data_IF_794066360478
#
_entry.id   IF_794066360478
#
_cell.length_a   1.000
_cell.length_b   1.000
_cell.length_c   1.000
_cell.angle_alpha   90.00
_cell.angle_beta   90.00
_cell.angle_gamma   90.00
#
_symmetry.space_group_name_H-M   'P 1'
#
loop_
_entity.id
_entity.type
_entity.pdbx_description
1 polymer ?
#
# COMPACT_ATOMS: atom_id res chain seq x y z
N UNK A 1 -12.87 18.14 8.93
CA UNK A 1 -12.71 16.75 8.13
C UNK A 1 -13.75 17.31 7.35
N UNK A 2 -14.02 17.46 5.97
CA UNK A 2 -15.19 17.41 4.92
C UNK A 2 -15.43 15.88 4.79
N UNK A 3 -17.00 15.91 4.73
CA UNK A 3 -17.65 14.50 4.98
C UNK A 3 -17.65 14.04 3.26
N UNK A 4 -16.71 12.82 2.87
CA UNK A 4 -16.66 12.33 1.43
C UNK A 4 -17.71 10.86 1.52
N UNK A 5 -18.39 10.94 1.27
CA UNK A 5 -19.42 9.67 1.19
C UNK A 5 -19.20 8.14 -0.18
N UNK A 6 -20.16 7.30 0.16
CA UNK A 6 -19.99 6.59 -1.61
C UNK A 6 -20.55 7.39 -2.42
N UNK A 7 -21.51 8.13 -2.32
CA UNK A 7 -21.91 8.87 -3.15
C UNK A 7 -21.20 9.70 -3.84
N UNK A 8 -20.54 10.46 -3.39
CA UNK A 8 -19.48 11.35 -3.59
C UNK A 8 -18.52 10.77 -4.62
N UNK A 9 -17.64 9.37 -4.14
CA UNK A 9 -17.09 8.31 -4.39
C UNK A 9 -17.55 7.98 -6.16
N UNK A 10 -18.89 7.83 -5.94
CA UNK A 10 -19.31 7.32 -7.08
C UNK A 10 -19.46 8.46 -8.26
N UNK A 11 -20.12 9.66 -8.16
CA UNK A 11 -19.84 10.92 -8.69
C UNK A 11 -18.52 11.43 -9.51
N UNK A 12 -17.79 11.00 -8.98
CA UNK A 12 -16.24 11.71 -9.13
C UNK A 12 -15.78 10.13 -10.13
N UNK A 13 -15.85 9.08 -9.87
CA UNK A 13 -15.37 8.16 -9.82
C UNK A 13 -16.55 6.96 -10.98
N UNK A 14 -17.38 7.39 -11.78
CA UNK A 14 -18.15 6.14 -12.36
C UNK A 14 -18.06 5.30 -12.82
N UNK A 15 -16.78 5.72 -13.53
CA UNK A 15 -15.90 4.75 -14.73
C UNK A 15 -14.46 4.40 -14.17
N UNK A 16 -14.24 3.63 -15.33
CA UNK A 16 -12.53 3.21 -15.15
C UNK A 16 -12.06 4.15 -16.09
N UNK A 17 -12.78 5.35 -17.07
CA UNK A 17 -11.85 6.14 -17.82
C UNK A 17 -11.39 7.49 -16.75
N UNK A 18 -12.43 7.54 -16.09
CA UNK A 18 -12.41 8.75 -15.03
C UNK A 18 -11.70 7.99 -14.30
N UNK A 19 -11.33 7.61 -14.02
CA UNK A 19 -10.61 6.78 -12.87
C UNK A 19 -8.92 7.02 -13.33
N UNK A 20 -8.91 6.89 -14.29
CA UNK A 20 -7.85 7.25 -15.19
C UNK A 20 -7.10 8.06 -15.50
N UNK A 21 -8.23 8.65 -16.24
CA UNK A 21 -7.85 10.15 -16.07
C UNK A 21 -7.66 11.35 -14.85
N UNK A 22 -8.22 10.90 -13.54
CA UNK A 22 -7.93 11.22 -12.42
C UNK A 22 -6.18 10.73 -12.41
N UNK A 23 -5.62 9.50 -12.01
CA UNK A 23 -4.77 9.10 -12.41
C UNK A 23 -3.69 9.67 -13.07
N UNK A 24 -4.17 9.73 -14.26
CA UNK A 24 -3.10 11.17 -15.49
C UNK A 24 -2.74 12.63 -15.19
N UNK A 25 -3.47 12.88 -14.83
CA UNK A 25 -4.05 14.42 -14.30
C UNK A 25 -3.07 14.76 -12.26
N UNK A 26 -3.30 13.70 -12.07
CA UNK A 26 -2.30 13.47 -10.53
C UNK A 26 -1.33 13.75 -10.94
N UNK A 27 -0.58 12.66 -12.21
CA UNK A 27 0.38 12.43 -11.69
C UNK A 27 1.66 13.37 -13.13
N UNK A 28 0.90 14.01 -13.88
CA UNK A 28 1.70 14.80 -14.77
C UNK A 28 0.19 16.21 -14.53
N UNK A 29 0.23 17.32 -14.05
CA UNK A 29 -0.56 18.02 -13.86
C UNK A 29 -0.22 19.05 -15.15
N UNK A 30 0.89 19.42 -15.20
CA UNK A 30 1.09 20.17 -16.60
C UNK A 30 1.58 20.09 -17.86
N UNK A 31 0.61 18.43 -17.67
CA UNK A 31 0.76 17.53 -19.21
C UNK A 31 1.96 16.55 -19.65
N UNK A 32 1.90 15.63 -20.14
CA UNK A 32 2.63 14.65 -20.30
C UNK A 32 3.56 14.87 -21.12
N UNK A 33 5.19 14.91 -20.54
CA UNK A 33 6.50 15.27 -21.38
C UNK A 33 6.20 13.48 -22.36
N UNK A 34 6.93 14.28 -23.77
CA UNK A 34 6.82 12.53 -24.18
C UNK A 34 8.46 12.42 -24.80
N UNK A 35 8.93 11.77 -24.35
CA UNK A 35 10.54 11.47 -24.30
C UNK A 35 10.79 10.90 -25.73
N UNK A 36 9.83 10.70 -26.98
CA UNK A 36 10.52 10.53 -28.14
C UNK A 36 10.24 11.65 -28.90
N UNK A 37 9.36 13.14 -28.69
CA UNK A 37 9.07 14.23 -29.00
C UNK A 37 9.71 15.49 -28.16
N UNK A 38 10.41 15.11 -27.28
CA UNK A 38 11.12 16.00 -26.44
C UNK A 38 10.40 17.08 -25.85
N UNK A 39 9.04 16.99 -26.17
CA UNK A 39 8.43 18.30 -25.87
C UNK A 39 6.95 17.78 -25.01
N UNK A 40 6.30 18.55 -24.27
CA UNK A 40 4.93 18.01 -23.68
C UNK A 40 3.73 18.02 -24.84
N UNK A 41 3.46 17.19 -25.04
CA UNK A 41 2.14 16.61 -26.02
C UNK A 41 1.28 16.27 -25.72
N UNK A 42 0.05 16.89 -26.59
CA UNK A 42 -1.59 15.87 -26.55
C UNK A 42 -1.45 14.56 -25.95
N UNK A 43 -1.95 13.57 -25.17
CA UNK A 43 -1.61 12.31 -25.90
C UNK A 43 -3.29 12.11 -25.27
N UNK A 44 -4.22 11.30 -26.42
CA UNK A 44 -5.57 10.68 -26.31
C UNK A 44 -5.73 9.39 -25.93
N UNK A 45 -6.44 9.43 -25.10
CA UNK A 45 -6.91 7.92 -24.81
C UNK A 45 -7.30 6.71 -25.44
N UNK A 46 -6.38 5.66 -24.89
CA UNK A 46 -6.74 4.49 -26.02
C UNK A 46 -7.29 3.39 -25.26
N UNK A 47 -8.85 3.13 -25.23
CA UNK A 47 -9.17 2.48 -23.96
C UNK A 47 -9.21 1.17 -23.89
N UNK A 48 -8.75 0.42 -24.85
CA UNK A 48 -8.35 -0.81 -24.75
C UNK A 48 -7.02 -1.14 -24.00
N UNK A 49 -6.16 -0.16 -23.87
CA UNK A 49 -5.05 -0.69 -23.02
C UNK A 49 -4.73 0.15 -22.06
N UNK A 50 -5.50 0.89 -21.61
CA UNK A 50 -5.73 1.51 -20.52
C UNK A 50 -4.60 2.64 -20.39
N UNK A 51 -4.30 3.19 -21.49
CA UNK A 51 -2.82 3.93 -22.12
C UNK A 51 -3.46 5.11 -22.81
N UNK A 52 -2.53 5.98 -22.40
CA UNK A 52 -2.35 7.41 -23.45
C UNK A 52 -1.25 7.42 -24.07
N UNK A 53 -1.68 8.16 -25.74
CA UNK A 53 -0.61 7.60 -27.15
C UNK A 53 -0.35 9.21 -27.61
N UNK A 54 0.91 9.61 -27.64
CA UNK A 54 1.10 10.85 -28.34
C UNK A 54 0.32 11.28 -29.66
N UNK A 55 -0.10 12.37 -29.51
CA UNK A 55 -0.70 12.64 -30.89
C UNK A 55 0.16 12.64 -32.14
N UNK A 56 1.74 13.28 -31.35
CA UNK A 56 2.98 13.48 -32.81
C UNK A 56 3.56 11.81 -33.47
N UNK A 57 4.13 11.31 -31.88
CA UNK A 57 4.63 9.97 -32.60
C UNK A 57 4.43 8.98 -32.03
N UNK A 58 3.00 8.76 -31.90
CA UNK A 58 1.90 7.73 -31.49
C UNK A 58 3.13 6.85 -29.87
N UNK A 59 3.44 7.17 -29.47
CA UNK A 59 4.22 6.47 -27.93
C UNK A 59 3.07 6.77 -27.53
N UNK A 60 3.16 5.31 -26.57
CA UNK A 60 2.62 5.21 -25.04
C UNK A 60 2.47 5.20 -23.96
N UNK A 61 1.74 5.69 -23.50
CA UNK A 61 2.29 6.39 -22.11
C UNK A 61 1.13 5.89 -21.04
N UNK A 62 1.60 4.72 -20.01
CA UNK A 62 0.47 3.75 -19.12
C UNK A 62 0.57 4.87 -17.42
N UNK A 63 -0.54 5.38 -17.12
CA UNK A 63 -0.61 5.80 -15.97
C UNK A 63 -0.44 5.04 -14.95
N UNK A 64 -0.54 3.80 -15.08
CA UNK A 64 -1.18 2.70 -13.48
C UNK A 64 0.72 1.92 -13.69
N UNK A 65 1.69 2.67 -14.55
CA UNK A 65 2.48 1.85 -14.61
C UNK A 65 3.60 2.55 -13.46
N UNK A 66 4.12 1.67 -12.52
CA UNK A 66 5.23 1.70 -11.26
C UNK A 66 3.73 2.17 -10.00
N UNK A 67 2.62 2.01 -10.17
CA UNK A 67 1.62 2.25 -9.24
C UNK A 67 1.28 0.88 -8.53
N UNK A 68 0.27 1.07 -7.65
CA UNK A 68 -0.32 -0.65 -7.23
C UNK A 68 -1.54 -0.78 -8.16
N UNK A 69 -1.35 0.00 -8.84
CA UNK A 69 -2.71 -0.27 -10.25
C UNK A 69 -1.68 -0.69 -11.37
N UNK A 70 -0.36 -1.15 -11.31
CA UNK A 70 0.56 -2.11 -12.28
C UNK A 70 0.29 -3.52 -12.47
N UNK A 71 0.37 -3.99 -13.45
CA UNK A 71 -0.66 -5.13 -13.97
C UNK A 71 -1.23 -6.11 -13.52
N UNK A 72 -2.28 -4.97 -13.08
CA UNK A 72 -3.67 -5.39 -12.75
C UNK A 72 -4.69 -5.23 -13.65
N UNK A 73 -5.20 -6.62 -13.93
CA UNK A 73 -6.35 -6.50 -15.06
C UNK A 73 -8.05 -6.27 -14.23
N UNK A 74 -7.81 -6.31 -13.10
CA UNK A 74 -8.85 -5.60 -12.26
C UNK A 74 -9.37 -4.50 -12.39
N UNK A 75 -10.25 -4.07 -13.10
CA UNK A 75 -11.22 -2.53 -13.09
C UNK A 75 -10.56 -1.51 -12.02
N UNK A 76 -10.44 -0.59 -12.38
CA UNK A 76 -9.76 0.38 -11.72
C UNK A 76 -10.90 1.13 -10.85
N UNK A 77 -12.40 1.14 -10.90
CA UNK A 77 -13.31 1.57 -10.21
C UNK A 77 -13.18 0.59 -8.48
N UNK A 78 -13.20 -0.79 -8.88
CA UNK A 78 -13.00 -1.72 -8.02
C UNK A 78 -11.82 -1.27 -6.96
N UNK A 79 -10.20 -0.78 -7.60
CA UNK A 79 -9.58 -0.68 -6.77
C UNK A 79 -9.70 0.78 -6.04
N UNK A 80 -10.68 1.63 -6.70
CA UNK A 80 -10.50 2.99 -5.64
C UNK A 80 -12.24 2.77 -4.70
N UNK A 81 -13.05 1.75 -4.90
CA UNK A 81 -13.85 1.12 -3.65
C UNK A 81 -13.27 0.58 -2.99
N UNK A 82 -11.92 0.30 -2.96
CA UNK A 82 -11.07 -0.78 -2.00
C UNK A 82 -10.37 0.14 -1.12
N UNK A 83 -9.71 1.35 -2.11
CA UNK A 83 -9.19 2.72 -1.23
C UNK A 83 -10.08 3.69 -0.33
N UNK A 84 -11.10 3.54 -1.02
CA UNK A 84 -12.05 4.44 -0.17
C UNK A 84 -12.32 3.46 1.32
N UNK A 85 -12.69 2.30 0.92
CA UNK A 85 -13.41 1.24 2.08
C UNK A 85 -12.30 1.26 3.49
N UNK A 86 -10.52 1.55 2.59
CA UNK A 86 -9.79 1.50 4.06
C UNK A 86 -9.50 2.79 4.65
N UNK A 87 -9.66 4.00 3.70
CA UNK A 87 -9.57 5.13 4.30
C UNK A 87 -10.58 5.28 5.24
N UNK A 88 -11.97 4.97 5.40
CA UNK A 88 -13.11 5.32 6.00
C UNK A 88 -13.04 4.69 7.24
N UNK A 89 -12.30 3.43 7.79
CA UNK A 89 -12.19 2.67 8.76
C UNK A 89 -10.99 2.38 9.86
N UNK A 90 -11.42 3.15 10.82
CA UNK A 90 -10.47 3.54 11.90
C UNK A 90 -9.64 2.06 12.14
N UNK A 91 -10.54 1.15 12.64
CA UNK A 91 -9.48 -0.43 12.42
C UNK A 91 -9.21 -0.94 11.80
N UNK A 92 -8.59 -0.79 10.52
CA UNK A 92 -8.37 -1.51 8.91
C UNK A 92 -9.64 -2.56 8.68
N UNK A 93 -9.26 -2.76 7.57
CA UNK A 93 -10.56 -3.90 7.34
C UNK A 93 -9.49 -5.16 6.36
N UNK A 94 -10.32 -6.42 6.90
CA UNK A 94 -9.94 -7.31 6.13
C UNK A 94 -10.13 -8.01 5.00
N UNK A 95 -9.30 -8.84 4.30
CA UNK A 95 -8.92 -9.04 3.04
C UNK A 95 -10.39 -9.70 2.63
N UNK A 96 -10.90 -10.62 3.46
CA UNK A 96 -12.14 -11.47 3.79
C UNK A 96 -13.43 -9.86 3.28
N UNK A 97 -13.28 -9.16 3.85
CA UNK A 97 -14.38 -8.33 3.77
C UNK A 97 -14.33 -7.68 2.69
N UNK A 98 -13.12 -6.67 2.37
CA UNK A 98 -12.91 -6.76 1.05
C UNK A 98 -13.37 -7.22 -0.12
N UNK A 99 -13.01 -8.55 -0.07
CA UNK A 99 -13.94 -9.38 -1.05
C UNK A 99 -15.52 -9.11 -1.20
N UNK A 100 -16.14 -9.64 0.21
CA UNK A 100 -17.54 -9.49 0.23
C UNK A 100 -18.23 -8.09 -0.18
N UNK A 101 -17.51 -7.45 0.07
CA UNK A 101 -17.59 -5.95 -0.40
C UNK A 101 -17.73 -5.08 -1.96
N UNK A 102 -16.75 -4.96 -2.29
CA UNK A 102 -16.41 -5.43 -3.59
C UNK A 102 -16.52 -6.49 -4.87
N UNK A 103 -16.54 -7.72 -4.84
CA UNK A 103 -16.90 -9.01 -5.12
C UNK A 103 -15.98 -9.39 -6.32
N UNK A 104 -14.74 -9.48 -5.89
CA UNK A 104 -13.68 -9.83 -6.20
C UNK A 104 -12.99 -10.99 -5.54
N UNK A 105 -11.92 -11.74 -6.16
CA UNK A 105 -11.53 -13.00 -5.64
C UNK A 105 -11.05 -12.93 -4.39
N UNK A 106 -10.49 -13.90 -3.26
CA UNK A 106 -10.38 -13.50 -2.10
C UNK A 106 -8.37 -13.39 -2.51
N UNK A 107 -7.96 -13.74 -3.28
CA UNK A 107 -6.60 -13.81 -3.92
C UNK A 107 -6.33 -11.54 -4.32
N UNK A 108 -7.40 -11.69 -5.32
CA UNK A 108 -7.39 -9.74 -5.44
C UNK A 108 -7.60 -9.28 -4.34
N UNK A 109 -8.77 -9.61 -3.81
CA UNK A 109 -9.17 -8.59 -2.22
C UNK A 109 -7.75 -8.85 -1.86
N UNK A 110 -6.85 -9.85 -1.49
CA UNK A 110 -5.34 -9.87 -0.44
C UNK A 110 -4.32 -8.60 -1.00
N UNK A 111 -4.38 -9.38 -2.42
CA UNK A 111 -3.14 -7.98 -3.36
C UNK A 111 -3.57 -6.95 -3.68
N UNK A 112 -4.77 -6.21 -3.57
CA UNK A 112 -5.47 -5.02 -2.98
C UNK A 112 -4.70 -4.29 -1.33
N UNK A 113 -5.48 -4.99 -0.60
CA UNK A 113 -4.63 -5.09 1.08
C UNK A 113 -3.15 -4.53 0.96
N UNK A 114 -2.53 -5.56 0.39
CA UNK A 114 -1.33 -5.32 0.98
C UNK A 114 -0.58 -4.16 0.26
N UNK A 115 -0.90 -3.96 -0.75
CA UNK A 115 -0.43 -2.72 -1.98
C UNK A 115 -1.26 -1.74 -1.41
N UNK A 116 -1.97 -1.51 -0.57
CA UNK A 116 -2.77 0.16 -0.32
C UNK A 116 -2.14 0.09 1.10
N UNK A 117 -1.81 -0.57 2.07
CA UNK A 117 -1.36 -0.62 3.12
C UNK A 117 0.13 -0.22 2.87
N UNK A 118 0.64 -0.78 1.89
CA UNK A 118 2.21 -0.57 1.44
C UNK A 118 2.58 1.10 1.37
N UNK A 119 1.35 1.46 0.55
CA UNK A 119 1.37 2.93 0.32
C UNK A 119 1.20 3.45 1.81
N UNK A 120 0.57 3.28 2.50
CA UNK A 120 -0.18 3.70 3.72
C UNK A 120 0.58 3.89 4.94
N UNK A 121 1.90 2.82 4.71
CA UNK A 121 2.73 2.55 5.94
C UNK A 121 3.40 4.28 5.65
N UNK A 122 3.34 4.78 6.21
CA UNK A 122 4.06 6.34 6.85
C UNK A 122 5.18 6.19 8.13
N UNK A 123 5.49 4.72 8.66
CA UNK A 123 6.43 4.31 9.81
C UNK A 123 7.51 4.34 8.67
N UNK A 124 8.22 5.02 8.18
CA UNK A 124 9.59 5.37 7.91
C UNK A 124 10.31 6.48 8.34
N UNK A 125 9.57 7.21 9.36
CA UNK A 125 9.22 8.50 10.64
C UNK A 125 10.46 7.57 11.56
N UNK A 126 11.11 8.16 12.29
CA UNK A 126 11.71 8.06 13.14
C UNK A 126 11.27 8.38 14.20
N UNK A 127 10.72 7.39 15.19
CA UNK A 127 10.10 7.72 16.89
C UNK A 127 10.59 8.76 17.38
N UNK A 128 9.89 9.97 17.67
CA UNK A 128 9.67 11.69 18.06
C UNK A 128 10.27 11.23 19.73
N UNK A 129 10.05 10.65 20.68
CA UNK A 129 10.17 10.48 21.61
C UNK A 129 10.97 9.04 22.46
N UNK A 130 11.20 9.02 23.94
CA UNK A 130 11.39 7.90 23.83
C UNK A 130 11.15 6.51 23.84
N UNK A 131 11.23 5.74 23.73
CA UNK A 131 10.97 4.35 23.19
C UNK A 131 10.86 3.11 23.90
N UNK A 132 10.18 2.33 24.32
CA UNK A 132 10.06 0.91 25.27
C UNK A 132 10.52 -0.37 24.23
N UNK A 133 11.56 -0.82 24.35
CA UNK A 133 11.74 -2.06 23.29
C UNK A 133 11.42 -3.34 23.78
N UNK A 134 11.11 -3.75 23.64
CA UNK A 134 11.03 -5.56 24.20
C UNK A 134 10.99 -6.68 23.11
N UNK A 135 11.04 -7.74 23.58
CA UNK A 135 11.46 -9.30 22.59
C UNK A 135 10.49 -10.08 23.04
N UNK A 136 9.73 -10.93 21.68
CA UNK A 136 8.91 -11.73 22.32
C UNK A 136 8.75 -13.00 20.96
N UNK A 137 8.43 -13.94 21.70
CA UNK A 137 8.87 -15.25 20.72
C UNK A 137 7.24 -15.70 20.59
N UNK A 138 7.26 -15.66 19.09
CA UNK A 138 5.83 -15.61 18.36
C UNK A 138 5.52 -17.14 18.14
N UNK A 139 5.16 -17.95 17.91
CA UNK A 139 4.55 -19.51 17.25
C UNK A 139 5.14 -20.40 17.97
N UNK A 140 5.13 -21.58 16.91
CA UNK A 140 6.41 -23.08 17.13
C UNK A 140 4.36 -24.20 17.23
N UNK A 141 5.16 -24.95 16.45
CA UNK A 141 3.71 -25.83 16.34
C UNK A 141 4.27 -27.08 17.39
N UNK A 142 5.44 -27.35 18.16
CA UNK A 142 5.68 -28.23 18.88
C UNK A 142 6.03 -27.21 20.15
N UNK A 143 5.69 -27.46 21.77
CA UNK A 143 6.51 -27.14 22.51
C UNK A 143 7.91 -27.78 22.70
N UNK A 144 8.48 -26.51 22.71
CA UNK A 144 10.17 -27.14 22.52
C UNK A 144 10.43 -27.11 24.06
N UNK A 145 11.44 -27.31 24.40
CA UNK A 145 12.46 -27.83 25.71
C UNK A 145 12.62 -26.05 26.29
N UNK A 146 13.19 -25.41 25.69
CA UNK A 146 13.17 -24.08 26.06
C UNK A 146 12.00 -22.98 26.10
N UNK A 147 11.82 -22.77 27.30
CA UNK A 147 10.89 -20.99 27.11
C UNK A 147 11.83 -19.62 27.18
N UNK A 148 11.14 -19.30 26.23
CA UNK A 148 11.38 -17.59 26.15
C UNK A 148 13.15 -17.75 25.36
N UNK A 149 13.67 -16.70 25.44
CA UNK A 149 15.28 -16.61 24.88
C UNK A 149 15.87 -18.11 24.40
N UNK A 150 16.06 -17.87 22.73
CA UNK A 150 16.27 -18.79 22.66
C UNK A 150 15.65 -20.62 22.36
N UNK A 151 14.18 -20.27 22.24
CA UNK A 151 13.36 -21.37 22.30
C UNK A 151 13.46 -21.72 20.80
N UNK A 152 14.22 -22.52 19.83
CA UNK A 152 14.50 -23.31 18.84
C UNK A 152 13.38 -23.00 17.73
N UNK A 153 11.98 -23.30 18.46
CA UNK A 153 11.25 -23.44 17.35
C UNK A 153 10.27 -22.33 17.45
N UNK A 154 10.66 -21.27 17.88
CA UNK A 154 9.78 -20.23 18.00
C UNK A 154 10.50 -18.88 17.02
N UNK A 155 9.80 -17.92 16.45
CA UNK A 155 10.16 -16.51 15.75
C UNK A 155 9.98 -15.44 16.92
N UNK A 156 11.16 -14.86 17.42
CA UNK A 156 11.97 -14.03 17.79
C UNK A 156 11.15 -12.58 17.22
N UNK A 157 10.47 -11.58 17.95
CA UNK A 157 10.13 -10.29 17.08
C UNK A 157 10.38 -9.27 18.33
N UNK A 158 10.92 -8.13 17.33
CA UNK A 158 11.40 -6.88 18.46
C UNK A 158 10.06 -5.98 18.42
N UNK A 159 9.67 -5.62 19.42
CA UNK A 159 8.09 -4.53 19.76
C UNK A 159 9.30 -3.25 19.75
N UNK A 160 8.99 -2.54 19.51
CA UNK A 160 9.03 -0.85 19.59
C UNK A 160 7.72 -0.41 19.96
N UNK A 161 7.34 0.80 21.08
CA UNK A 161 6.70 1.37 21.37
C UNK A 161 7.30 2.90 21.81
N UNK A 162 6.64 3.63 20.84
CA UNK A 162 6.61 5.16 22.02
C UNK A 162 5.53 5.21 22.65
N UNK A 163 5.61 5.91 23.77
CA UNK A 163 5.13 6.16 25.22
C UNK A 163 4.08 7.06 24.43
N UNK A 164 2.24 6.20 24.37
CA UNK A 164 1.57 6.90 23.90
C UNK A 164 1.09 7.21 22.34
N UNK A 165 2.04 6.42 21.55
CA UNK A 165 2.42 6.83 20.29
C UNK A 165 2.18 5.30 19.34
N UNK A 166 3.64 5.52 18.68
CA UNK A 166 3.19 4.42 17.54
C UNK A 166 4.06 3.02 17.98
N UNK A 167 3.80 1.62 17.18
CA UNK A 167 4.38 0.70 17.58
C UNK A 167 4.91 0.07 16.40
N UNK A 168 6.35 -0.42 16.91
CA UNK A 168 6.74 -0.53 15.15
C UNK A 168 6.98 -2.52 16.15
N UNK A 169 6.91 -3.36 15.23
CA UNK A 169 6.93 -5.01 15.27
C UNK A 169 8.21 -4.86 14.15
N UNK A 170 9.32 -6.24 14.25
CA UNK A 170 9.76 -6.27 13.25
C UNK A 170 10.75 -8.10 13.56
N UNK A 171 10.64 -9.44 12.71
CA UNK A 171 11.04 -10.07 12.94
C UNK A 171 12.42 -10.25 13.15
N UNK A 172 13.44 -10.39 14.16
CA UNK A 172 14.62 -10.66 14.34
C UNK A 172 15.46 -12.28 14.43
N UNK A 173 16.56 -12.29 13.82
CA UNK A 173 17.05 -13.18 13.92
C UNK A 173 17.62 -13.92 15.40
N UNK A 174 17.65 -12.73 16.39
CA UNK A 174 18.02 -13.29 17.63
C UNK A 174 17.92 -11.93 18.67
N UNK A 175 17.83 -12.20 20.04
CA UNK A 175 18.02 -11.40 20.72
C UNK A 175 19.37 -10.71 21.56
N UNK A 176 19.95 -10.72 20.68
CA UNK A 176 21.39 -9.93 21.31
C UNK A 176 21.18 -8.77 21.11
N UNK A 177 22.12 -8.57 21.60
CA UNK A 177 22.45 -6.40 21.80
C UNK A 177 23.29 -5.89 20.51
N UNK A 178 23.77 -6.68 19.92
CA UNK A 178 24.49 -6.08 18.29
C UNK A 178 23.21 -6.53 17.06
N UNK A 179 21.94 -7.37 17.81
CA UNK A 179 20.63 -7.21 16.74
C UNK A 179 19.98 -6.14 17.05
N UNK A 180 19.77 -5.88 18.39
CA UNK A 180 18.69 -5.07 18.87
C UNK A 180 18.60 -3.49 18.57
N UNK A 181 20.24 -3.06 19.10
CA UNK A 181 20.56 -1.90 19.33
C UNK A 181 20.46 -0.74 17.83
N UNK A 182 20.49 -1.28 16.70
CA UNK A 182 21.27 -0.69 15.12
C UNK A 182 19.97 -0.76 14.76
N UNK A 183 18.82 -1.30 15.39
CA UNK A 183 17.35 -1.16 14.89
C UNK A 183 16.75 -0.24 16.09
N UNK A 184 16.85 -0.03 17.08
CA UNK A 184 16.43 0.50 17.61
C UNK A 184 17.20 1.86 17.25
N UNK A 185 18.33 2.39 16.98
CA UNK A 185 18.60 3.85 16.76
C UNK A 185 18.50 4.02 15.47
N UNK A 186 18.25 3.10 14.65
CA UNK A 186 17.76 3.50 13.22
C UNK A 186 16.19 4.11 12.77
N UNK A 187 15.63 3.58 14.33
CA UNK A 187 14.11 4.17 14.29
C UNK A 187 13.97 4.98 15.07
#
# INVERSE_FOLDING_TARGET
>A
MKKYSIRDLRKDFPDDTACLEWLKNYRWPEGIHCHKCDKVTKHHLVLKRKSYSCQECGNHVHPTASTIFHKSSTFLTLWWHAVYLMAQTRGGISAKQIERKIGVTYKTAWRMCKLIRQQLDENKSSFSSEVEADETYVGGKKKGDKRGRGSENKTAVLGIVERKGRIHTQIIPNAKKVTLQPIVEKR
#
